data_IF_958467667361
#
_entry.id   IF_958467667361
#
_cell.length_a   1.000
_cell.length_b   1.000
_cell.length_c   1.000
_cell.angle_alpha   90.00
_cell.angle_beta   90.00
_cell.angle_gamma   90.00
#
_symmetry.space_group_name_H-M   'P 1'
#
loop_
_entity.id
_entity.type
_entity.pdbx_description
1 polymer ?
#
# COMPACT_ATOMS: atom_id res chain seq x y z
N UNK A 1 -4.72 19.28 9.41
CA UNK A 1 -4.40 17.75 9.10
C UNK A 1 -3.97 17.94 8.02
N UNK A 2 -2.84 17.71 7.48
CA UNK A 2 -1.53 17.01 6.71
C UNK A 2 -2.46 16.76 5.70
N UNK A 3 -2.59 16.75 4.41
CA UNK A 3 -3.09 15.81 3.18
C UNK A 3 -2.60 14.80 3.29
N UNK A 4 -1.19 14.59 2.86
CA UNK A 4 -0.02 13.54 2.86
C UNK A 4 -0.67 12.57 4.61
N UNK A 5 -1.25 13.18 5.48
CA UNK A 5 -1.37 11.85 6.60
C UNK A 5 -3.07 11.83 6.15
N UNK A 6 -3.96 12.41 6.11
CA UNK A 6 -5.58 11.95 5.43
C UNK A 6 -5.34 10.85 4.36
N UNK A 7 -4.50 10.97 3.32
CA UNK A 7 -4.42 9.75 2.42
C UNK A 7 -3.98 8.29 3.07
N UNK A 8 -2.60 8.94 3.62
CA UNK A 8 -2.12 7.18 4.66
C UNK A 8 -3.57 6.83 5.90
N UNK A 9 -3.98 7.81 6.19
CA UNK A 9 -5.20 6.82 6.96
C UNK A 9 -6.29 5.75 6.34
N UNK A 10 -6.59 7.31 5.03
CA UNK A 10 -7.33 6.34 4.41
C UNK A 10 -7.16 5.12 3.66
N UNK A 11 -5.72 5.08 3.25
CA UNK A 11 -4.84 3.93 2.54
C UNK A 11 -5.29 2.70 3.46
N UNK A 12 -5.07 2.89 4.70
CA UNK A 12 -5.11 2.33 5.92
C UNK A 12 -6.79 1.78 6.21
N UNK A 13 -7.56 2.55 6.42
CA UNK A 13 -8.86 2.05 6.12
C UNK A 13 -9.22 1.13 5.06
N UNK A 14 -8.91 1.58 3.93
CA UNK A 14 -8.95 0.61 2.61
C UNK A 14 -8.49 -0.95 2.75
N UNK A 15 -7.06 -0.69 3.65
CA UNK A 15 -6.82 -2.06 4.12
C UNK A 15 -7.46 -3.21 4.71
N UNK A 16 -8.09 -2.49 5.91
CA UNK A 16 -9.03 -2.64 6.71
C UNK A 16 -10.12 -3.41 6.39
N UNK A 17 -10.79 -2.81 5.06
CA UNK A 17 -12.01 -3.42 4.26
C UNK A 17 -11.78 -4.34 3.45
N UNK A 18 -10.13 -4.20 2.84
CA UNK A 18 -10.00 -5.62 2.47
C UNK A 18 -9.64 -6.32 3.07
N UNK A 19 -9.30 -6.90 4.25
CA UNK A 19 -9.05 -7.83 5.17
C UNK A 19 -10.24 -8.51 5.22
N UNK A 20 -11.38 -7.89 5.27
CA UNK A 20 -12.45 -8.81 5.62
C UNK A 20 -13.07 -9.66 5.10
N UNK A 21 -13.01 -9.84 3.94
CA UNK A 21 -13.60 -11.17 2.79
C UNK A 21 -12.33 -11.92 3.16
N UNK A 22 -11.34 -11.84 3.25
CA UNK A 22 -9.90 -13.11 3.78
C UNK A 22 -10.37 -13.39 5.01
N UNK A 23 -10.84 -12.46 6.33
CA UNK A 23 -11.30 -13.34 7.48
C UNK A 23 -12.27 -13.70 8.00
N UNK A 24 -13.19 -13.75 6.61
CA UNK A 24 -14.87 -14.26 6.48
C UNK A 24 -14.78 -15.44 5.88
N UNK A 25 -13.43 -15.76 4.74
CA UNK A 25 -12.71 -16.90 4.55
C UNK A 25 -12.19 -17.85 4.92
N UNK A 26 -11.38 -17.63 5.66
CA UNK A 26 -11.21 -18.47 6.66
C UNK A 26 -11.31 -18.98 7.66
N UNK A 27 -12.65 -18.21 8.53
CA UNK A 27 -13.78 -18.83 9.61
C UNK A 27 -14.52 -20.04 8.86
N UNK A 28 -15.21 -19.69 7.94
CA UNK A 28 -15.92 -20.86 6.47
C UNK A 28 -14.93 -21.69 6.80
N UNK A 29 -13.51 -21.43 6.33
CA UNK A 29 -12.78 -23.05 5.82
C UNK A 29 -12.87 -23.79 7.75
N UNK A 30 -12.68 -22.57 8.28
CA UNK A 30 -13.23 -23.82 9.63
C UNK A 30 -13.89 -24.25 10.63
N UNK A 31 -15.23 -24.13 9.38
CA UNK A 31 -16.50 -24.47 10.03
C UNK A 31 -17.11 -23.60 11.36
N UNK A 32 -16.43 -22.36 11.30
CA UNK A 32 -17.15 -21.61 12.21
C UNK A 32 -18.34 -20.41 11.81
N UNK A 33 -19.24 -20.26 12.43
CA UNK A 33 -20.23 -19.35 12.13
C UNK A 33 -19.98 -18.09 12.40
N UNK A 34 -20.37 -17.18 11.03
CA UNK A 34 -20.35 -15.84 10.73
C UNK A 34 -20.43 -14.78 11.77
N UNK A 35 -20.14 -14.47 12.89
CA UNK A 35 -20.13 -13.32 13.72
C UNK A 35 -19.88 -11.83 13.71
N UNK A 36 -20.69 -10.91 13.87
CA UNK A 36 -20.17 -9.75 13.91
C UNK A 36 -18.71 -9.45 14.49
N UNK A 37 -17.78 -9.50 15.37
CA UNK A 37 -17.05 -9.98 15.59
C UNK A 37 -15.75 -10.37 14.30
N UNK A 38 -16.27 -11.13 13.75
CA UNK A 38 -15.37 -11.70 12.41
C UNK A 38 -14.96 -10.08 11.43
N UNK A 39 -15.81 -9.55 11.07
CA UNK A 39 -15.68 -7.85 10.73
C UNK A 39 -15.01 -7.06 11.20
N UNK A 40 -15.04 -6.79 12.78
CA UNK A 40 -14.48 -5.73 13.62
C UNK A 40 -13.03 -6.39 13.54
N UNK A 41 -12.40 -7.66 14.00
CA UNK A 41 -11.17 -8.35 13.65
C UNK A 41 -10.25 -8.28 12.47
N UNK A 42 -11.58 -8.56 11.47
CA UNK A 42 -10.83 -8.21 10.03
C UNK A 42 -10.35 -6.92 9.98
N UNK A 43 -11.30 -6.13 10.11
CA UNK A 43 -11.03 -4.49 9.95
C UNK A 43 -9.97 -3.99 10.77
N UNK A 44 -10.04 -4.49 12.25
CA UNK A 44 -8.73 -3.79 12.61
C UNK A 44 -7.90 -4.51 12.51
N UNK A 45 -7.34 -5.34 12.19
CA UNK A 45 -6.34 -6.44 11.93
C UNK A 45 -5.34 -5.74 10.54
N UNK A 46 -6.20 -5.57 9.59
CA UNK A 46 -6.05 -4.53 8.19
C UNK A 46 -5.83 -3.38 8.47
N UNK A 47 -6.15 -2.28 9.28
CA UNK A 47 -5.96 -1.40 9.71
C UNK A 47 -4.38 -1.18 10.52
N UNK A 48 -4.02 -1.64 11.55
CA UNK A 48 -3.41 -2.08 12.18
C UNK A 48 -2.13 -2.41 11.31
N UNK A 49 -2.04 -3.08 10.33
CA UNK A 49 -1.10 -3.80 9.31
C UNK A 49 -0.97 -2.67 8.25
N UNK A 50 -1.39 -1.68 8.11
CA UNK A 50 -1.79 -0.59 7.07
C UNK A 50 -0.89 0.22 8.07
N UNK A 51 -1.12 0.70 9.24
CA UNK A 51 -0.39 1.43 10.15
C UNK A 51 1.15 0.85 10.20
N UNK A 52 1.62 -0.15 10.35
CA UNK A 52 2.75 -0.45 10.77
C UNK A 52 3.42 -0.34 9.06
N UNK A 53 2.93 -0.96 8.33
CA UNK A 53 3.37 -0.53 6.75
C UNK A 53 4.01 0.80 6.66
N UNK A 54 3.29 1.91 6.98
CA UNK A 54 3.42 3.34 7.24
C UNK A 54 4.44 3.46 8.27
N UNK A 55 4.93 2.95 9.18
CA UNK A 55 5.81 3.60 10.16
C UNK A 55 7.09 2.85 10.18
N UNK A 56 6.68 1.68 10.30
CA UNK A 56 7.81 0.58 10.48
C UNK A 56 8.76 0.21 9.58
N UNK A 57 7.97 0.32 8.09
CA UNK A 57 8.67 -0.32 7.01
C UNK A 57 8.93 0.47 5.74
N UNK A 58 9.22 1.76 5.94
CA UNK A 58 9.06 2.98 5.47
C UNK A 58 10.66 2.75 4.55
N UNK A 59 10.86 2.51 3.17
CA UNK A 59 11.67 3.05 2.37
C UNK A 59 12.63 1.42 2.75
N UNK A 60 12.75 0.34 3.83
CA UNK A 60 13.47 -0.71 3.75
C UNK A 60 13.69 -1.64 2.42
N UNK A 61 14.48 -2.15 2.00
CA UNK A 61 14.73 -3.02 1.45
C UNK A 61 14.06 -2.49 -0.15
N UNK A 62 14.40 -1.60 -0.82
CA UNK A 62 13.91 -1.07 -2.38
C UNK A 62 14.62 -1.59 -3.81
N UNK A 63 15.71 -2.01 -3.05
CA UNK A 63 16.24 -2.82 -4.35
C UNK A 63 16.27 -4.12 -4.35
N UNK A 64 15.55 -4.92 -3.23
CA UNK A 64 14.78 -6.21 -3.78
C UNK A 64 13.96 -6.59 -4.52
N UNK A 65 13.45 -7.72 -5.33
CA UNK A 65 12.82 -8.25 -5.80
C UNK A 65 11.34 -8.30 -5.34
N UNK A 66 10.28 -7.94 -5.80
CA UNK A 66 8.93 -8.01 -6.13
C UNK A 66 9.08 -9.08 -4.25
N UNK A 67 9.04 -10.52 -4.76
CA UNK A 67 8.81 -11.35 -4.39
C UNK A 67 9.17 -11.35 -2.75
N UNK A 68 10.85 -11.07 -2.55
CA UNK A 68 11.59 -10.91 -1.39
C UNK A 68 11.28 -10.53 -0.54
N UNK A 69 11.09 -9.24 -0.97
CA UNK A 69 10.53 -7.78 -0.46
C UNK A 69 9.07 -8.15 0.35
N UNK A 70 8.42 -8.89 -0.42
CA UNK A 70 6.56 -9.14 0.21
C UNK A 70 6.91 -10.25 1.78
N UNK A 71 7.81 -10.85 0.97
CA UNK A 71 8.44 -12.16 2.20
C UNK A 71 9.00 -11.39 3.79
N UNK A 72 10.08 -10.57 3.07
CA UNK A 72 10.65 -10.45 4.08
C UNK A 72 9.88 -9.38 5.03
N UNK A 73 9.36 -8.16 4.90
CA UNK A 73 8.25 -7.58 4.92
C UNK A 73 6.89 -8.16 6.23
N UNK A 74 6.66 -8.74 5.13
CA UNK A 74 5.52 -9.90 6.17
C UNK A 74 5.79 -10.45 7.41
N UNK A 75 7.34 -11.66 7.21
CA UNK A 75 7.75 -11.78 8.32
C UNK A 75 8.31 -10.82 9.61
N UNK A 76 8.47 -9.69 9.40
CA UNK A 76 9.06 -8.80 9.89
C UNK A 76 7.61 -8.19 10.81
N UNK A 77 6.66 -8.24 9.96
CA UNK A 77 5.65 -7.75 11.12
C UNK A 77 4.62 -8.94 11.72
N UNK A 78 5.00 -10.01 10.70
CA UNK A 78 4.89 -11.52 12.01
C UNK A 78 5.79 -11.60 13.09
N UNK A 79 6.87 -11.54 13.03
CA UNK A 79 7.67 -11.88 13.87
C UNK A 79 7.40 -10.40 14.94
N UNK A 80 7.41 -9.68 14.79
CA UNK A 80 6.72 -8.19 15.58
C UNK A 80 5.70 -8.15 16.66
N UNK A 81 4.70 -8.68 16.21
CA UNK A 81 3.02 -9.17 16.85
C UNK A 81 3.60 -10.90 17.20
N UNK A 82 4.70 -11.52 17.18
CA UNK A 82 4.61 -12.69 17.48
C UNK A 82 5.61 -12.43 18.94
N UNK A 83 6.63 -11.32 18.84
CA UNK A 83 7.24 -11.22 20.34
C UNK A 83 6.65 -10.14 21.36
N UNK A 84 5.61 -9.46 20.93
CA UNK A 84 4.48 -8.72 21.60
C UNK A 84 3.61 -9.90 22.37
N UNK A 85 3.36 -10.92 21.47
CA UNK A 85 2.39 -11.47 22.13
C UNK A 85 3.24 -12.31 22.95
N UNK A 86 4.55 -12.70 23.37
CA UNK A 86 5.36 -13.59 24.22
C UNK A 86 5.64 -12.78 24.79
N UNK A 87 5.88 -11.25 25.00
CA UNK A 87 6.08 -10.61 26.44
C UNK A 87 4.67 -10.45 27.10
N UNK A 88 3.80 -10.13 26.39
CA UNK A 88 2.10 -10.20 26.99
C UNK A 88 2.27 -11.23 27.90
N UNK A 89 2.11 -12.53 27.67
CA UNK A 89 2.20 -13.95 28.08
C UNK A 89 3.50 -13.77 28.98
N UNK A 90 4.21 -13.51 29.03
CA UNK A 90 5.46 -13.34 30.15
C UNK A 90 5.04 -12.26 31.13
N UNK A 91 4.46 -11.11 31.11
CA UNK A 91 4.12 -10.20 32.35
C UNK A 91 2.82 -10.97 32.93
N UNK A 92 1.71 -11.98 32.41
CA UNK A 92 1.25 -12.91 32.73
C UNK A 92 1.41 -13.79 34.18
N UNK A 93 2.87 -14.15 33.58
CA UNK A 93 3.89 -14.91 34.00
C UNK A 93 3.84 -14.58 35.52
N UNK A 94 4.59 -13.01 35.46
CA UNK A 94 4.99 -12.22 36.38
C UNK A 94 4.12 -11.54 37.64
N UNK A 95 3.25 -11.14 36.65
CA UNK A 95 1.64 -10.42 37.18
C UNK A 95 0.86 -11.36 37.73
N UNK A 96 0.33 -12.50 37.48
CA UNK A 96 -0.80 -13.08 37.67
C UNK A 96 -0.52 -14.26 38.25
N UNK A 97 1.22 -15.08 38.13
CA UNK A 97 1.34 -16.19 38.82
C UNK A 97 0.98 -17.34 38.00
N UNK A 98 1.26 -17.82 36.70
CA UNK A 98 1.20 -18.46 36.14
C UNK A 98 1.92 -19.11 35.81
N UNK A 99 2.47 -20.82 35.54
CA UNK A 99 3.13 -21.15 35.71
C UNK A 99 3.83 -21.28 34.50
N UNK A 100 5.26 -21.54 34.80
CA UNK A 100 6.26 -21.37 33.26
C UNK A 100 5.75 -22.92 32.24
N UNK A 101 5.19 -23.55 32.90
CA UNK A 101 4.48 -25.01 32.03
C UNK A 101 3.73 -24.15 31.07
N UNK A 102 2.76 -23.27 31.92
CA UNK A 102 1.27 -22.93 30.91
C UNK A 102 1.79 -21.66 30.35
N UNK A 103 3.20 -21.08 30.28
CA UNK A 103 3.51 -20.18 29.01
C UNK A 103 4.26 -20.90 28.45
N UNK A 104 5.12 -21.70 28.49
CA UNK A 104 5.57 -22.73 27.55
C UNK A 104 4.34 -23.20 26.07
N UNK A 105 3.79 -24.13 27.14
CA UNK A 105 2.68 -24.94 26.35
C UNK A 105 1.70 -23.86 25.46
N UNK A 106 1.15 -22.43 26.12
CA UNK A 106 0.24 -21.54 25.53
C UNK A 106 1.43 -20.93 24.12
N UNK A 107 2.87 -20.71 24.61
CA UNK A 107 3.35 -20.11 22.99
C UNK A 107 3.57 -21.55 21.80
N UNK A 108 3.72 -22.61 22.41
CA UNK A 108 4.09 -23.78 21.38
C UNK A 108 2.68 -24.65 21.16
N UNK A 109 1.53 -24.51 21.45
CA UNK A 109 0.41 -24.67 21.33
C UNK A 109 0.08 -25.28 20.00
N UNK A 110 -0.59 -26.11 19.29
CA UNK A 110 -0.29 -26.37 17.91
C UNK A 110 -1.58 -25.03 17.16
N UNK A 111 -2.15 -24.95 18.04
CA UNK A 111 -3.58 -23.89 17.84
C UNK A 111 -2.60 -22.19 17.70
N UNK A 112 -1.76 -22.10 18.00
CA UNK A 112 -1.02 -20.67 18.64
C UNK A 112 -0.14 -21.05 16.99
N UNK A 113 0.39 -22.10 16.67
CA UNK A 113 1.40 -22.46 15.48
C UNK A 113 0.59 -22.27 14.02
N UNK A 114 -0.71 -22.96 13.89
CA UNK A 114 -1.63 -22.61 12.72
C UNK A 114 -1.63 -20.84 12.82
N UNK A 115 -2.81 -20.45 13.65
CA UNK A 115 -3.06 -19.01 13.67
C UNK A 115 -1.34 -18.29 13.33
N UNK A 116 -0.79 -18.56 13.39
CA UNK A 116 0.60 -17.96 13.00
C UNK A 116 0.91 -17.67 11.41
N UNK A 117 0.12 -18.98 10.92
CA UNK A 117 0.56 -19.54 9.50
C UNK A 117 -1.20 -18.59 8.67
N UNK A 118 -1.66 -18.72 10.07
CA UNK A 118 -3.33 -17.81 9.49
C UNK A 118 -2.96 -16.35 9.07
N UNK A 119 -2.44 -15.99 10.08
CA UNK A 119 -1.90 -14.36 9.93
C UNK A 119 -0.98 -14.05 9.06
N UNK A 120 -0.19 -14.73 9.02
CA UNK A 120 1.18 -14.94 7.81
C UNK A 120 0.56 -14.58 6.62
N UNK A 121 -0.29 -15.86 6.28
CA UNK A 121 -1.00 -15.50 5.16
C UNK A 121 -1.76 -13.72 4.80
N UNK A 122 -2.64 -13.80 5.61
CA UNK A 122 -2.97 -12.29 5.85
C UNK A 122 -2.72 -11.21 5.71
N UNK A 123 -1.24 -10.90 6.18
CA UNK A 123 -0.01 -10.24 6.20
C UNK A 123 0.00 -10.44 4.64
N UNK A 124 0.51 -11.25 4.20
CA UNK A 124 1.28 -11.15 2.98
C UNK A 124 0.06 -11.17 1.96
N UNK A 125 -1.35 -11.61 1.81
CA UNK A 125 -2.36 -10.88 0.94
C UNK A 125 -2.49 -9.74 1.17
N UNK A 126 -2.56 -8.64 2.26
CA UNK A 126 -2.90 -7.49 2.86
C UNK A 126 -1.66 -6.65 1.90
N UNK A 127 -0.32 -6.81 1.98
CA UNK A 127 0.69 -6.28 1.91
C UNK A 127 1.07 -6.62 -0.05
N UNK A 128 0.54 -7.82 -0.68
CA UNK A 128 0.49 -8.11 -2.15
C UNK A 128 -0.73 -7.50 -2.24
N UNK A 129 -1.96 -6.92 -1.89
CA UNK A 129 -2.19 -6.18 -2.55
C UNK A 129 -2.46 -4.61 -2.58
N UNK A 130 -1.70 -4.36 -1.37
CA UNK A 130 -1.01 -2.63 -1.03
C UNK A 130 -0.29 -2.29 -2.36
N UNK A 131 0.81 -3.56 -2.92
CA UNK A 131 2.04 -3.20 -3.65
C UNK A 131 1.63 -3.62 -4.79
N UNK A 132 0.64 -3.73 -5.40
CA UNK A 132 -0.58 -4.26 -6.60
C UNK A 132 -1.03 -3.01 -7.09
N UNK A 133 -2.32 -2.37 -5.98
CA UNK A 133 -2.67 -1.50 -6.35
C UNK A 133 -1.66 -0.21 -6.49
N UNK A 134 -0.14 -0.03 -5.87
CA UNK A 134 0.41 1.32 -5.98
C UNK A 134 1.15 0.75 -7.23
N UNK A 135 1.43 -0.37 -8.17
CA UNK A 135 1.80 -0.69 -9.68
C UNK A 135 0.73 -0.47 -10.38
N UNK A 136 -0.97 -0.34 -10.38
CA UNK A 136 -1.61 -0.29 -11.09
C UNK A 136 -2.17 1.28 -11.32
N UNK A 137 -1.94 2.03 -9.58
CA UNK A 137 -2.13 3.36 -9.84
C UNK A 137 -3.26 3.44 -8.91
N UNK A 138 -3.48 4.43 -8.00
CA UNK A 138 -4.72 4.33 -7.05
C UNK A 138 -6.10 4.42 -7.67
N UNK A 139 -6.95 3.35 -6.99
CA UNK A 139 -8.53 3.16 -7.96
C UNK A 139 -8.04 2.07 -9.15
N UNK A 140 -7.26 1.81 -9.78
CA UNK A 140 -7.38 1.39 -11.06
C UNK A 140 -7.97 -0.08 -10.80
N UNK A 141 -7.23 -0.84 -9.51
CA UNK A 141 -7.31 -2.19 -9.55
C UNK A 141 -9.08 -2.31 -8.64
N UNK A 142 -9.74 -1.21 -8.12
CA UNK A 142 -11.06 -1.32 -7.87
C UNK A 142 -11.53 -1.99 -9.24
N UNK A 143 -11.20 -0.41 -9.88
CA UNK A 143 -12.51 -0.31 -11.41
C UNK A 143 -11.59 -2.21 -12.08
N UNK A 144 -11.02 -2.68 -11.85
CA UNK A 144 -10.68 -4.04 -12.36
C UNK A 144 -12.06 -5.14 -11.80
N UNK A 145 -11.63 -4.70 -10.55
CA UNK A 145 -12.15 -6.16 -9.51
C UNK A 145 -14.23 -5.94 -9.88
N UNK A 146 -14.58 -4.49 -9.72
CA UNK A 146 -16.07 -4.22 -10.21
C UNK A 146 -16.31 -4.27 -11.77
N UNK A 147 -15.29 -4.52 -12.77
CA UNK A 147 -15.72 -4.71 -13.99
C UNK A 147 -15.68 -3.64 -14.96
N UNK A 148 -15.55 -2.27 -13.80
CA UNK A 148 -15.59 -1.17 -14.71
C UNK A 148 -14.62 -0.81 -16.36
N UNK A 149 -13.69 -1.36 -16.20
CA UNK A 149 -13.29 -1.37 -17.39
C UNK A 149 -13.32 -2.40 -18.51
N UNK A 150 -14.10 -3.73 -18.33
CA UNK A 150 -15.06 -4.16 -19.53
C UNK A 150 -15.41 -3.79 -20.66
N UNK A 151 -16.02 -2.51 -20.93
CA UNK A 151 -16.72 -1.68 -21.29
C UNK A 151 -16.10 -0.29 -21.57
N UNK A 152 -15.93 -0.12 -22.94
CA UNK A 152 -15.51 1.48 -23.42
C UNK A 152 -16.44 2.44 -22.44
N UNK A 153 -15.77 3.55 -21.94
CA UNK A 153 -16.95 4.37 -21.05
C UNK A 153 -16.64 6.21 -21.66
N UNK A 154 -17.32 6.99 -21.54
CA UNK A 154 -16.68 8.20 -22.14
C UNK A 154 -16.77 9.05 -20.46
N UNK A 155 -15.19 9.71 -20.74
CA UNK A 155 -14.95 10.32 -19.27
C UNK A 155 -14.65 11.33 -19.41
N UNK A 156 -15.00 12.79 -18.63
CA UNK A 156 -14.53 13.87 -19.01
C UNK A 156 -13.23 14.37 -18.33
N UNK A 157 -12.46 14.51 -18.89
CA UNK A 157 -11.15 14.43 -18.14
C UNK A 157 -10.05 15.80 -19.09
N UNK A 158 -9.62 16.55 -18.06
CA UNK A 158 -8.02 17.50 -18.51
C UNK A 158 -7.17 16.84 -18.55
N UNK A 159 -6.58 16.85 -19.48
CA UNK A 159 -5.20 16.38 -19.89
C UNK A 159 -3.81 17.50 -20.19
N UNK A 160 -2.70 17.51 -19.35
CA UNK A 160 -1.52 18.53 -19.64
C UNK A 160 -0.61 17.56 -20.25
N UNK A 161 -0.11 17.91 -20.95
CA UNK A 161 1.35 17.22 -21.72
C UNK A 161 2.50 18.10 -21.39
N UNK A 162 3.31 17.43 -20.68
CA UNK A 162 4.68 18.37 -20.00
C UNK A 162 5.67 17.36 -20.68
N UNK A 163 6.71 18.26 -21.32
CA UNK A 163 7.69 17.74 -22.03
C UNK A 163 9.04 18.45 -21.44
N UNK A 164 10.00 17.92 -21.75
CA UNK A 164 11.86 17.85 -21.16
C UNK A 164 12.37 19.38 -22.20
N UNK A 165 12.30 20.53 -21.92
CA UNK A 165 12.68 21.52 -22.60
C UNK A 165 14.22 21.13 -23.35
N UNK A 166 14.38 20.68 -24.33
CA UNK A 166 16.22 20.44 -24.76
C UNK A 166 16.61 18.99 -24.96
N UNK A 167 15.48 18.56 -24.45
CA UNK A 167 15.66 17.46 -24.58
C UNK A 167 16.63 16.22 -25.27
N UNK A 168 16.40 16.74 -26.90
CA UNK A 168 17.85 16.31 -27.73
C UNK A 168 18.77 16.58 -27.44
N UNK A 169 19.16 17.49 -26.97
CA UNK A 169 20.55 18.24 -26.44
C UNK A 169 21.42 17.60 -25.66
N UNK A 170 19.90 17.34 -24.31
CA UNK A 170 20.51 16.59 -23.34
C UNK A 170 20.88 15.11 -23.56
N UNK A 171 20.26 14.35 -24.18
CA UNK A 171 20.39 12.76 -25.00
C UNK A 171 21.64 12.94 -25.73
N UNK A 172 21.99 14.12 -26.76
CA UNK A 172 23.28 13.97 -27.64
C UNK A 172 24.52 13.99 -26.52
N UNK A 173 24.08 14.79 -25.59
CA UNK A 173 25.44 14.77 -24.47
C UNK A 173 25.25 13.99 -23.43
N UNK A 174 24.97 13.04 -23.37
CA UNK A 174 24.57 12.54 -22.46
C UNK A 174 24.67 10.62 -22.50
N UNK A 175 25.69 10.02 -22.04
CA UNK A 175 25.32 8.49 -22.54
C UNK A 175 24.47 8.17 -22.01
N UNK A 176 24.06 6.83 -22.38
CA UNK A 176 21.94 6.45 -22.46
C UNK A 176 21.96 6.07 -20.96
N UNK A 177 23.02 5.63 -20.55
CA UNK A 177 22.04 5.02 -18.49
C UNK A 177 22.55 6.78 -17.80
N UNK A 178 23.33 7.68 -18.62
CA UNK A 178 23.06 8.65 -17.72
C UNK A 178 21.70 9.80 -18.11
N UNK A 179 20.92 9.76 -19.45
CA UNK A 179 20.18 10.01 -19.59
C UNK A 179 18.57 9.53 -18.98
N UNK A 180 18.47 8.06 -18.92
CA UNK A 180 17.69 7.76 -18.16
C UNK A 180 17.90 7.43 -16.82
N UNK A 181 19.03 7.79 -16.01
CA UNK A 181 19.07 8.42 -14.66
C UNK A 181 18.66 9.71 -13.98
N UNK A 182 19.05 10.69 -15.30
CA UNK A 182 18.22 11.78 -15.41
C UNK A 182 16.74 12.10 -15.33
N UNK A 183 16.23 10.92 -16.35
CA UNK A 183 14.75 11.29 -16.53
C UNK A 183 14.00 10.57 -14.97
N UNK A 184 15.13 9.34 -14.40
CA UNK A 184 14.03 9.12 -13.44
C UNK A 184 14.48 10.02 -12.63
N UNK A 185 14.87 10.51 -12.29
CA UNK A 185 15.28 12.15 -11.24
C UNK A 185 14.19 12.99 -11.04
N UNK A 186 14.54 13.22 -12.88
CA UNK A 186 13.54 14.55 -13.45
C UNK A 186 12.24 14.20 -13.04
N UNK A 187 12.01 13.16 -12.75
CA UNK A 187 10.25 12.39 -12.52
C UNK A 187 10.13 12.44 -11.03
N UNK A 188 10.47 11.76 -10.75
CA UNK A 188 10.85 11.57 -9.15
C UNK A 188 10.13 13.04 -8.74
N UNK A 189 11.07 14.18 -8.90
CA UNK A 189 10.69 15.15 -8.65
C UNK A 189 9.39 15.86 -8.83
N UNK A 190 8.99 15.49 -9.74
CA UNK A 190 7.33 15.90 -9.77
C UNK A 190 6.54 15.18 -9.16
N UNK A 191 6.94 14.00 -8.65
CA UNK A 191 5.66 13.16 -8.16
C UNK A 191 5.01 13.84 -6.73
N UNK A 192 5.56 14.81 -6.26
CA UNK A 192 4.98 15.31 -5.06
C UNK A 192 3.88 16.33 -5.36
N UNK A 193 4.51 17.31 -6.66
CA UNK A 193 3.33 18.02 -7.28
C UNK A 193 2.06 17.42 -7.73
N UNK A 194 2.74 16.52 -8.34
CA UNK A 194 1.30 15.40 -9.13
C UNK A 194 0.30 14.75 -7.67
N UNK A 195 1.40 14.59 -6.94
CA UNK A 195 0.11 13.97 -5.67
C UNK A 195 -0.58 15.12 -5.14
N UNK A 196 0.16 16.53 -4.85
CA UNK A 196 -0.33 17.40 -4.04
C UNK A 196 -2.01 18.02 -4.92
N UNK A 197 -1.89 17.72 -6.23
CA UNK A 197 -2.68 18.56 -6.80
C UNK A 197 -4.06 17.49 -8.00
N UNK A 198 -3.70 15.99 -7.00
CA UNK A 198 -4.79 15.10 -7.58
C UNK A 198 -4.47 14.23 -8.64
N UNK A 199 -3.11 14.94 -9.44
CA UNK A 199 -2.52 14.41 -10.85
C UNK A 199 -2.89 13.01 -11.14
N UNK A 200 -2.85 12.36 -11.99
CA UNK A 200 -2.89 10.47 -12.33
C UNK A 200 -1.98 11.16 -13.84
N UNK A 201 -1.13 10.61 -13.53
CA UNK A 201 -0.21 9.99 -15.07
C UNK A 201 -0.58 8.57 -15.91
N UNK A 202 -1.10 9.15 -17.06
CA UNK A 202 -1.96 8.19 -17.93
C UNK A 202 -0.96 7.88 -18.73
N UNK A 203 0.31 8.32 -19.18
CA UNK A 203 1.45 7.98 -19.62
C UNK A 203 2.71 8.48 -19.50
N UNK A 204 4.00 7.94 -19.58
CA UNK A 204 5.17 8.03 -20.36
C UNK A 204 4.96 7.95 -21.69
N UNK A 205 5.74 9.21 -22.49
CA UNK A 205 6.04 8.58 -23.77
C UNK A 205 7.33 9.60 -24.06
N UNK A 206 8.51 8.99 -23.72
CA UNK A 206 10.04 8.97 -24.05
C UNK A 206 10.52 10.23 -22.46
N UNK A 207 10.41 11.64 -23.23
CA UNK A 207 10.54 12.47 -21.70
C UNK A 207 9.32 13.19 -21.37
N UNK A 208 8.68 13.08 -22.66
CA UNK A 208 7.25 13.68 -22.43
C UNK A 208 6.77 12.53 -21.16
N UNK A 209 5.60 13.35 -20.05
CA UNK A 209 4.35 13.26 -18.98
C UNK A 209 3.16 13.31 -18.91
N UNK A 210 2.48 12.78 -19.92
CA UNK A 210 0.63 12.91 -19.75
C UNK A 210 0.31 13.09 -18.32
N UNK A 211 -0.18 14.25 -17.92
CA UNK A 211 -0.93 14.07 -16.62
C UNK A 211 -2.71 14.30 -17.13
N UNK A 212 -3.30 13.53 -16.43
CA UNK A 212 -4.97 13.71 -16.28
C UNK A 212 -5.42 13.95 -14.99
N UNK A 213 -6.72 14.64 -15.12
CA UNK A 213 -7.84 14.59 -13.69
C UNK A 213 -9.09 14.55 -14.55
N UNK A 214 -9.72 13.95 -13.69
CA UNK A 214 -11.71 14.26 -13.89
C UNK A 214 -11.39 16.09 -13.57
N UNK A 215 -13.21 16.09 -14.72
CA UNK A 215 -12.98 17.61 -14.09
C UNK A 215 -13.24 17.78 -13.24
N UNK A 216 -13.97 17.47 -12.32
CA UNK A 216 -14.44 17.69 -10.83
C UNK A 216 -12.58 17.99 -9.94
N UNK A 217 -11.60 17.04 -10.06
CA UNK A 217 -10.83 17.14 -9.39
C UNK A 217 -9.73 17.93 -9.83
N UNK A 218 -9.48 18.24 -11.02
CA UNK A 218 -9.10 19.33 -11.93
C UNK A 218 -9.12 20.67 -12.19
N UNK A 219 -10.59 20.84 -11.81
CA UNK A 219 -10.54 22.61 -11.38
C UNK A 219 -10.93 22.96 -9.69
N UNK A 220 -10.72 21.80 -8.86
CA UNK A 220 -11.13 21.82 -7.72
C UNK A 220 -9.62 22.76 -7.37
N UNK A 221 -9.55 24.30 -6.99
CA UNK A 221 -8.41 24.83 -6.32
C UNK A 221 -7.57 24.59 -7.66
N UNK A 222 -8.19 25.00 -9.13
CA UNK A 222 -7.40 25.10 -10.44
C UNK A 222 -6.64 24.17 -9.90
N UNK A 223 -6.70 22.89 -10.17
CA UNK A 223 -5.49 21.55 -9.66
C UNK A 223 -4.74 21.89 -10.93
N UNK A 224 -5.25 21.70 -12.04
CA UNK A 224 -4.95 21.36 -13.29
C UNK A 224 -3.72 22.99 -13.71
N UNK A 225 -3.93 23.66 -13.34
CA UNK A 225 -2.88 24.49 -13.44
C UNK A 225 -1.93 24.61 -12.48
N UNK A 226 -2.73 24.20 -11.25
CA UNK A 226 -1.29 24.21 -10.16
C UNK A 226 -0.04 23.67 -9.89
N UNK A 227 -0.11 22.48 -10.56
CA UNK A 227 0.45 21.38 -10.61
C UNK A 227 1.71 21.88 -11.80
N UNK A 228 1.55 23.13 -12.44
CA UNK A 228 2.79 23.72 -13.76
C UNK A 228 3.33 24.45 -12.64
N UNK A 229 2.91 25.16 -11.49
CA UNK A 229 3.57 26.19 -10.73
C UNK A 229 3.73 25.32 -9.47
N UNK A 230 3.76 24.11 -9.51
CA UNK A 230 4.52 23.51 -8.45
C UNK A 230 5.43 22.39 -8.71
N UNK A 231 5.68 22.19 -10.14
CA UNK A 231 7.20 21.84 -10.46
C UNK A 231 8.08 22.53 -11.03
N UNK A 232 7.76 23.76 -11.09
CA UNK A 232 8.55 25.07 -11.31
C UNK A 232 9.73 24.92 -9.97
#
# INVERSE_FOLDING_TARGET
MNSYTRRRLLASAKLGLTAIPFMVAIQLAQGHALVPGTFLYGFGAGFIVGIAELFVLKNWLKSLPFFLHLLIKSGAILLTLYLTFVVLNLLDVVIDGISWEAYLRAILDPKTLTGLLEYFALILFLLFFVKLDRLLGPGVLLGYITGRYHRPRRENRIFMFLDLKGSTNLADQMTADRYFSFLHRYFAEMSEPILATNAEIYQYVGDEVVLTWRMAGGLEEANCLRVFFLIE
#
